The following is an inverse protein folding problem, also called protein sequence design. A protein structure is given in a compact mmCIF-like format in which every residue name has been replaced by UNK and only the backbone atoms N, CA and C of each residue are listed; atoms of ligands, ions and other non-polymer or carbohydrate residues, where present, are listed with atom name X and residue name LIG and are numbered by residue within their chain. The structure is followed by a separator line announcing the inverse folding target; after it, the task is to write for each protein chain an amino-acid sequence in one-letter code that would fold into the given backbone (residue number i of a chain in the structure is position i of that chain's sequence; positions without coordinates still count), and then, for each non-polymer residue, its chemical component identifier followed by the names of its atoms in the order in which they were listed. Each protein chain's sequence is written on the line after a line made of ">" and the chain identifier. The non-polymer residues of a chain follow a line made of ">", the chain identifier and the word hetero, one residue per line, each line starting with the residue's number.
data_IF_171871424477
#
_entry.id   IF_171871424477
#
_cell.length_a   1.000
_cell.length_b   1.000
_cell.length_c   1.000
_cell.angle_alpha   90.00
_cell.angle_beta   90.00
_cell.angle_gamma   90.00
#
_symmetry.space_group_name_H-M   'P 1'
#
loop_
_entity.id
_entity.type
_entity.pdbx_description
1 polymer ?
#
# COMPACT_ATOMS: atom_id res chain seq x y z
N UNK A 1 19.90 -19.90 22.85
CA UNK A 1 18.79 -19.93 23.80
C UNK A 1 19.21 -18.63 24.80
N UNK A 2 18.53 -17.33 25.21
CA UNK A 2 18.91 -15.82 26.10
C UNK A 2 17.91 -15.01 25.83
N UNK A 3 17.13 -15.04 27.03
CA UNK A 3 15.65 -14.39 27.26
C UNK A 3 15.58 -13.08 27.60
N UNK A 4 15.36 -12.09 26.51
CA UNK A 4 15.36 -10.79 26.81
C UNK A 4 14.54 -9.99 28.03
N UNK A 5 15.12 -9.64 29.09
CA UNK A 5 13.86 -9.00 29.83
C UNK A 5 14.10 -7.75 29.71
N UNK A 6 12.64 -6.75 29.33
CA UNK A 6 13.20 -5.54 29.37
C UNK A 6 12.55 -4.49 30.36
N UNK A 7 13.67 -3.57 30.59
CA UNK A 7 13.86 -3.01 31.56
C UNK A 7 12.90 -1.56 31.22
N UNK A 8 11.71 -1.03 32.18
CA UNK A 8 11.35 0.03 32.03
C UNK A 8 12.09 1.02 32.71
N UNK A 9 12.87 1.74 32.17
CA UNK A 9 13.55 2.96 32.61
C UNK A 9 12.97 4.36 32.57
N UNK A 10 12.69 5.30 33.39
CA UNK A 10 12.04 6.46 33.54
C UNK A 10 12.59 7.32 33.72
N UNK A 11 12.40 8.71 32.59
CA UNK A 11 12.91 10.14 33.29
C UNK A 11 13.96 10.63 32.36
N UNK A 12 13.53 11.61 32.19
CA UNK A 12 15.15 12.74 31.55
C UNK A 12 16.09 12.79 30.56
N UNK A 13 15.65 13.56 29.24
CA UNK A 13 16.62 13.76 27.90
C UNK A 13 17.44 14.55 28.33
N UNK A 14 18.62 14.68 27.88
CA UNK A 14 19.71 14.96 26.65
C UNK A 14 20.77 14.19 26.84
N UNK A 15 21.03 14.27 25.28
CA UNK A 15 22.06 13.77 24.36
C UNK A 15 22.28 12.51 24.19
N UNK A 16 21.12 12.07 23.59
CA UNK A 16 21.33 10.70 22.30
C UNK A 16 21.32 10.93 20.94
N UNK A 17 22.33 11.10 20.44
CA UNK A 17 22.28 11.15 19.09
C UNK A 17 21.68 9.80 18.13
N UNK A 18 20.62 10.03 18.47
CA UNK A 18 19.45 8.69 17.39
C UNK A 18 20.07 8.45 16.04
N UNK A 19 21.21 7.64 15.77
CA UNK A 19 21.19 7.64 14.13
C UNK A 19 19.81 7.27 13.37
N UNK A 20 19.92 8.30 12.89
CA UNK A 20 18.66 8.02 12.04
C UNK A 20 18.85 7.12 10.90
N UNK A 21 18.35 6.33 10.52
CA UNK A 21 18.44 5.41 9.63
C UNK A 21 17.40 6.15 8.27
N UNK A 22 18.48 7.02 7.63
CA UNK A 22 18.14 8.05 6.82
C UNK A 22 17.46 6.96 5.57
N UNK A 23 16.05 6.48 6.00
CA UNK A 23 15.19 6.43 4.27
C UNK A 23 15.45 7.01 3.81
N UNK A 24 16.19 6.83 2.25
CA UNK A 24 16.20 7.65 1.22
C UNK A 24 14.68 8.28 0.90
N UNK A 25 14.78 9.67 0.66
CA UNK A 25 13.78 10.16 0.24
C UNK A 25 12.88 9.63 -0.70
N UNK A 26 12.17 8.79 -0.28
CA UNK A 26 11.40 8.30 -1.37
C UNK A 26 10.62 8.64 -2.27
N UNK A 27 11.13 9.02 -3.68
CA UNK A 27 10.57 9.68 -4.45
C UNK A 27 9.31 9.01 -5.62
N UNK A 28 8.37 10.35 -5.52
CA UNK A 28 7.36 9.63 -6.72
C UNK A 28 7.23 9.61 -7.77
N UNK A 29 7.38 8.71 -8.39
CA UNK A 29 7.08 8.33 -9.95
C UNK A 29 6.23 9.53 -11.04
N UNK A 30 6.62 9.99 -11.98
CA UNK A 30 6.02 10.59 -12.87
C UNK A 30 4.72 9.52 -13.52
N UNK A 31 3.74 10.61 -13.80
CA UNK A 31 2.35 9.98 -14.60
C UNK A 31 3.22 8.96 -15.13
N UNK A 32 3.56 9.41 -16.26
CA UNK A 32 4.10 8.26 -17.82
C UNK A 32 4.89 7.04 -16.80
N UNK A 33 5.54 7.73 -16.18
CA UNK A 33 6.70 6.04 -15.43
C UNK A 33 5.28 5.84 -14.83
N UNK A 34 4.31 5.81 -13.79
CA UNK A 34 3.49 5.18 -13.02
C UNK A 34 2.55 4.60 -13.68
N UNK A 35 2.03 4.86 -14.61
CA UNK A 35 0.92 4.42 -16.05
C UNK A 35 1.75 3.01 -16.73
N UNK A 36 3.04 3.60 -16.83
CA UNK A 36 3.82 2.35 -17.87
C UNK A 36 4.05 1.45 -16.88
N UNK A 37 4.51 1.74 -15.61
CA UNK A 37 4.62 0.32 -14.38
C UNK A 37 2.90 -0.50 -14.18
N UNK A 38 2.05 0.28 -14.06
CA UNK A 38 1.03 -0.24 -13.44
C UNK A 38 0.02 -0.93 -14.59
N UNK A 39 -0.23 -0.43 -15.62
CA UNK A 39 -0.87 -1.05 -16.78
C UNK A 39 -0.08 -2.41 -16.70
N UNK A 40 -1.39 -3.25 -16.83
CA UNK A 40 -1.02 -4.93 -16.79
C UNK A 40 -0.34 -4.92 -15.44
N UNK A 41 -0.39 -4.82 -14.86
CA UNK A 41 0.63 -4.80 -12.83
C UNK A 41 -0.42 -5.98 -12.26
N UNK A 42 -0.08 -7.01 -11.37
CA UNK A 42 -0.54 -7.63 -10.41
C UNK A 42 -0.33 -6.78 -9.39
N UNK A 43 -0.91 -6.35 -8.55
CA UNK A 43 -1.28 -5.81 -7.05
C UNK A 43 -1.47 -6.82 -5.86
N UNK A 44 -0.85 -6.82 -5.10
CA UNK A 44 -1.20 -7.34 -3.72
C UNK A 44 -1.22 -5.96 -2.70
N UNK A 45 -2.30 -5.85 -2.18
CA UNK A 45 -2.56 -4.72 -1.11
C UNK A 45 -3.09 -5.52 -0.20
N UNK A 46 -2.63 -4.07 1.00
CA UNK A 46 -3.38 -4.94 2.38
C UNK A 46 -3.95 -3.42 2.81
N UNK A 47 -5.78 -4.24 2.74
CA UNK A 47 -6.54 -2.64 3.18
C UNK A 47 -6.23 -2.31 4.73
N UNK A 48 -6.72 -1.05 5.18
CA UNK A 48 -6.88 -0.67 6.10
C UNK A 48 -7.53 -1.46 7.51
N UNK A 49 -8.29 -2.38 6.85
CA UNK A 49 -9.02 -3.12 7.82
C UNK A 49 -8.27 -4.66 8.01
N UNK A 50 -7.19 -4.45 7.43
CA UNK A 50 -6.41 -6.09 7.52
C UNK A 50 -6.89 -7.24 6.29
N UNK A 51 -7.49 -7.14 5.66
CA UNK A 51 -7.75 -7.79 4.28
C UNK A 51 -6.67 -7.75 3.26
N UNK A 52 -6.04 -8.83 3.16
CA UNK A 52 -5.53 -9.24 2.10
C UNK A 52 -6.01 -9.05 0.70
N UNK A 53 -6.04 -8.14 -0.65
CA UNK A 53 -6.51 -8.12 -1.90
C UNK A 53 -5.39 -8.29 -2.91
N UNK A 54 -5.57 -8.56 -3.63
CA UNK A 54 -5.36 -9.03 -4.87
C UNK A 54 -5.62 -8.65 -6.19
N UNK A 55 -5.31 -7.69 -7.03
CA UNK A 55 -6.18 -7.78 -8.51
C UNK A 55 -5.20 -7.70 -9.62
N UNK A 56 -5.62 -7.92 -10.84
CA UNK A 56 -4.59 -7.32 -12.05
C UNK A 56 -4.99 -6.01 -12.83
N UNK A 57 -4.30 -4.99 -12.85
CA UNK A 57 -4.88 -3.36 -13.65
C UNK A 57 -4.57 -3.91 -15.35
N UNK A 58 -6.19 -3.90 -15.42
CA UNK A 58 -6.29 -4.23 -16.80
C UNK A 58 -6.30 -2.44 -17.26
N UNK A 59 -5.90 -2.90 -18.75
CA UNK A 59 -5.26 -1.79 -19.66
C UNK A 59 -6.38 -0.63 -20.19
N UNK A 60 -7.84 -1.22 -19.75
CA UNK A 60 -8.99 -0.10 -20.08
C UNK A 60 -9.46 0.43 -18.63
N UNK A 61 -8.82 0.55 -17.73
CA UNK A 61 -8.87 0.65 -16.32
C UNK A 61 -10.09 0.41 -15.45
N UNK A 62 -10.41 -1.18 -15.69
CA UNK A 62 -11.05 -2.39 -14.99
C UNK A 62 -9.86 -2.74 -14.36
N UNK A 63 -10.46 -3.98 -13.09
CA UNK A 63 -9.59 -4.59 -12.51
C UNK A 63 -10.76 -5.29 -11.87
N UNK A 64 -10.40 -7.14 -11.92
CA UNK A 64 -11.09 -8.08 -10.74
C UNK A 64 -10.24 -8.05 -9.39
N UNK A 65 -10.80 -7.49 -8.30
CA UNK A 65 -10.12 -7.41 -6.90
C UNK A 65 -10.69 -9.05 -6.54
N UNK A 66 -9.62 -9.51 -5.78
CA UNK A 66 -10.30 -10.28 -4.59
C UNK A 66 -9.41 -10.34 -3.54
N UNK A 67 -10.33 -10.16 -2.32
CA UNK A 67 -10.29 -10.00 -1.12
C UNK A 67 -10.12 -11.37 -0.32
N UNK A 68 -9.17 -11.56 0.64
CA UNK A 68 -9.19 -12.64 1.58
C UNK A 68 -9.36 -12.16 3.16
N UNK A 69 -10.46 -12.35 3.76
CA UNK A 69 -11.06 -11.57 5.29
C UNK A 69 -9.81 -12.26 6.47
N UNK A 70 -9.62 -12.35 7.33
CA UNK A 70 -9.24 -12.63 8.65
C UNK A 70 -9.38 -14.29 9.05
N UNK A 71 -10.68 -14.43 8.47
CA UNK A 71 -11.42 -15.52 8.90
C UNK A 71 -11.72 -16.86 7.19
N UNK A 72 -10.43 -16.16 6.54
CA UNK A 72 -10.68 -16.83 5.25
C UNK A 72 -11.82 -16.47 4.72
N UNK A 73 -12.81 -16.17 4.70
CA UNK A 73 -13.58 -15.59 3.62
C UNK A 73 -13.27 -14.41 2.58
N UNK A 74 -13.27 -15.34 0.95
CA UNK A 74 -12.81 -14.60 0.17
C UNK A 74 -14.10 -13.88 -0.34
N UNK A 75 -14.28 -12.81 -1.38
CA UNK A 75 -15.22 -11.86 -2.20
C UNK A 75 -14.50 -11.69 -3.01
N UNK A 76 -15.18 -11.14 -4.43
CA UNK A 76 -14.15 -10.90 -5.74
C UNK A 76 -15.00 -9.81 -6.17
N UNK A 77 -14.89 -8.41 -6.68
CA UNK A 77 -15.14 -7.46 -7.00
C UNK A 77 -14.88 -6.73 -8.33
N UNK A 78 -15.66 -6.73 -9.24
CA UNK A 78 -15.07 -5.96 -10.68
C UNK A 78 -15.10 -4.53 -10.70
N UNK A 79 -13.75 -3.49 -10.47
CA UNK A 79 -13.60 -2.36 -10.01
C UNK A 79 -13.19 -1.74 -11.18
N UNK A 80 -12.92 -0.49 -10.69
CA UNK A 80 -11.21 0.32 -11.87
C UNK A 80 -10.54 1.46 -10.80
N UNK A 81 -9.39 1.37 -11.75
CA UNK A 81 -8.51 1.90 -11.34
C UNK A 81 -7.92 2.90 -12.38
N UNK A 82 -7.21 3.87 -11.82
CA UNK A 82 -6.93 4.97 -12.91
C UNK A 82 -5.02 5.51 -12.58
N UNK A 83 -4.54 6.51 -13.37
CA UNK A 83 -3.97 7.26 -12.69
C UNK A 83 -3.79 8.44 -12.46
N UNK A 84 -4.30 9.57 -11.81
CA UNK A 84 -4.61 10.68 -11.65
C UNK A 84 -3.41 12.13 -12.32
N UNK A 85 -4.18 13.19 -13.07
CA UNK A 85 -3.10 14.39 -13.04
C UNK A 85 -1.68 14.50 -12.32
N UNK A 86 -2.17 14.24 -10.90
CA UNK A 86 -0.55 14.08 -10.11
C UNK A 86 0.49 12.91 -10.35
N UNK A 87 0.10 11.90 -10.96
CA UNK A 87 0.39 11.01 -10.88
C UNK A 87 0.27 9.90 -10.00
N UNK A 88 -1.20 10.28 -8.98
CA UNK A 88 -1.29 9.13 -8.12
C UNK A 88 -1.82 7.90 -8.64
N UNK A 89 -1.65 6.97 -8.61
CA UNK A 89 -2.35 5.69 -8.37
C UNK A 89 -3.77 5.31 -7.31
N UNK A 90 -4.71 5.80 -7.94
CA UNK A 90 -6.18 5.33 -7.60
C UNK A 90 -7.00 4.22 -7.92
N UNK A 91 -7.61 4.27 -6.81
CA UNK A 91 -8.24 2.57 -6.69
C UNK A 91 -9.80 2.95 -5.96
N UNK A 92 -10.44 2.22 -6.83
CA UNK A 92 -12.59 2.44 -6.14
C UNK A 92 -12.44 0.92 -6.03
N UNK A 93 -13.27 0.63 -5.20
CA UNK A 93 -13.69 -0.68 -5.26
C UNK A 93 -14.50 -1.14 -3.95
N UNK A 94 -15.73 -1.07 -4.43
CA UNK A 94 -17.60 -1.30 -3.89
C UNK A 94 -17.32 -2.02 -3.22
N UNK A 95 -17.22 -2.50 -2.13
CA UNK A 95 -17.67 -4.00 -1.31
C UNK A 95 -19.27 -3.94 -0.84
N UNK A 96 -19.36 -5.25 -0.89
CA UNK A 96 -20.99 -5.17 -0.13
C UNK A 96 -20.87 -4.92 1.04
N UNK A 97 -20.21 -4.33 1.75
CA UNK A 97 -20.28 -3.94 2.89
C UNK A 97 -19.65 -2.51 3.33
N UNK A 98 -18.89 -1.92 1.86
CA UNK A 98 -18.44 -0.54 2.27
C UNK A 98 -17.28 -0.33 1.04
N UNK A 99 -17.22 1.53 0.54
CA UNK A 99 -16.45 1.46 -0.66
C UNK A 99 -15.40 1.42 0.09
N UNK A 100 -14.51 1.46 -0.89
CA UNK A 100 -12.46 1.70 -0.38
C UNK A 100 -12.34 1.78 -1.48
N UNK A 101 -11.84 3.64 -1.68
CA UNK A 101 -11.47 4.36 -2.15
C UNK A 101 -10.15 4.92 -1.87
N UNK A 102 -8.90 5.46 -2.89
CA UNK A 102 -7.96 5.94 -2.19
C UNK A 102 -7.08 5.69 -3.56
N UNK A 103 -6.16 7.22 -3.34
CA UNK A 103 -4.99 7.90 -4.18
C UNK A 103 -3.62 7.74 -3.32
N UNK A 104 -2.66 7.09 -4.15
CA UNK A 104 -1.44 7.36 -3.43
C UNK A 104 -0.16 7.17 -4.60
N UNK A 105 0.60 7.92 -4.50
CA UNK A 105 1.79 8.62 -4.91
C UNK A 105 2.38 6.77 -5.25
N UNK A 106 2.80 6.41 -6.29
CA UNK A 106 4.14 5.70 -6.77
C UNK A 106 5.12 6.01 -5.96
N UNK A 107 5.93 5.29 -5.89
CA UNK A 107 7.22 5.29 -5.54
C UNK A 107 8.14 4.10 -5.81
N UNK A 108 9.74 4.49 -6.19
CA UNK A 108 10.29 3.38 -6.28
C UNK A 108 11.39 3.18 -5.30
N UNK A 109 11.12 2.03 -4.80
CA UNK A 109 12.08 1.92 -3.53
C UNK A 109 13.27 2.02 -4.20
N UNK A 110 14.24 2.57 -3.51
CA UNK A 110 15.78 3.03 -3.51
C UNK A 110 16.49 1.68 -3.44
N UNK A 111 16.98 1.24 -4.18
CA UNK A 111 17.95 -0.29 -4.18
C UNK A 111 19.33 0.29 -3.61
#
# INVERSE_FOLDING_TARGET
>A
MKHLTLVVLSSLQCCLAQAQLAAEPATPLSQGDAARLLQGATVDFTSTRGNKLNWKNEADGTMLASSVGSKGRSTTQKRTWKIDEKGRFCVSIDWPSNLEEWCRHVIKDGE
#
